data_IF_352204321154
#
_entry.id   IF_352204321154
#
_cell.length_a   1.000
_cell.length_b   1.000
_cell.length_c   1.000
_cell.angle_alpha   90.00
_cell.angle_beta   90.00
_cell.angle_gamma   90.00
#
_symmetry.space_group_name_H-M   'P 1'
#
loop_
_entity.id
_entity.type
_entity.pdbx_description
1 polymer ?
#
# COMPACT_ATOMS: atom_id res chain seq x y z
N UNK A 1 -0.39 5.67 -19.15
CA UNK A 1 0.76 4.71 -18.74
C UNK A 1 -0.05 3.60 -17.50
N UNK A 2 -0.02 2.22 -18.19
CA UNK A 2 -1.22 1.53 -17.73
C UNK A 2 -1.22 0.72 -16.63
N UNK A 3 -1.85 0.49 -15.81
CA UNK A 3 -1.94 0.09 -14.18
C UNK A 3 -1.83 -1.47 -14.61
N UNK A 4 -0.97 -2.33 -14.51
CA UNK A 4 -0.26 -3.62 -14.76
C UNK A 4 0.25 -4.11 -13.53
N UNK A 5 -0.92 -4.52 -12.59
CA UNK A 5 -0.86 -6.08 -11.83
C UNK A 5 -0.99 -6.14 -10.42
N UNK A 6 -1.54 -5.48 -10.15
CA UNK A 6 -1.99 -5.93 -8.36
C UNK A 6 -2.89 -7.20 -8.47
N UNK A 7 -2.49 -8.44 -8.89
CA UNK A 7 -3.48 -9.74 -8.73
C UNK A 7 -2.66 -10.32 -7.67
N UNK A 8 -3.88 -10.41 -6.84
CA UNK A 8 -3.55 -10.41 -5.61
C UNK A 8 -3.26 -12.12 -5.94
N UNK A 9 -2.33 -12.56 -4.85
CA UNK A 9 -2.06 -14.30 -4.93
C UNK A 9 -3.12 -14.92 -4.25
N UNK A 10 -3.29 -16.35 -4.23
CA UNK A 10 -4.25 -17.28 -4.24
C UNK A 10 -4.83 -17.38 -2.71
N UNK A 11 -3.99 -17.09 -1.68
CA UNK A 11 -3.96 -16.87 -0.46
C UNK A 11 -4.92 -15.64 -0.07
N UNK A 12 -5.16 -14.84 -0.88
CA UNK A 12 -6.10 -13.70 -0.10
C UNK A 12 -7.77 -14.42 0.16
N UNK A 13 -8.38 -15.56 -1.13
CA UNK A 13 -9.38 -16.52 -1.15
C UNK A 13 -9.03 -17.38 0.42
N UNK A 14 -8.17 -17.80 0.08
CA UNK A 14 -8.20 -18.80 1.29
C UNK A 14 -8.22 -18.17 2.95
N UNK A 15 -7.79 -17.11 3.02
CA UNK A 15 -8.34 -16.80 4.37
C UNK A 15 -9.48 -16.35 4.39
N UNK A 16 -10.03 -15.54 3.12
CA UNK A 16 -11.50 -15.14 3.54
C UNK A 16 -12.17 -16.79 3.95
N UNK A 17 -12.01 -17.98 3.13
CA UNK A 17 -12.80 -18.88 3.03
C UNK A 17 -12.38 -19.66 4.39
N UNK A 18 -11.69 -20.01 5.22
CA UNK A 18 -11.36 -20.53 5.91
C UNK A 18 -12.66 -20.44 7.42
N UNK A 19 -13.39 -21.44 7.29
CA UNK A 19 -14.42 -21.58 8.19
C UNK A 19 -14.00 -21.46 9.66
N UNK A 20 -13.12 -20.93 10.02
CA UNK A 20 -13.40 -20.72 11.58
C UNK A 20 -12.22 -19.36 11.97
N UNK A 21 -12.50 -18.48 12.52
CA UNK A 21 -12.10 -17.17 13.11
C UNK A 21 -10.44 -17.77 13.49
N UNK A 22 -9.80 -17.48 12.94
CA UNK A 22 -8.16 -17.60 12.74
C UNK A 22 -7.10 -15.82 12.24
N UNK A 23 -7.84 -15.70 14.09
CA UNK A 23 -6.98 -13.91 14.41
C UNK A 23 -5.67 -13.72 13.55
N UNK A 24 -5.08 -14.47 13.87
CA UNK A 24 -4.00 -14.54 13.81
C UNK A 24 -3.26 -14.87 12.00
N UNK A 25 -3.77 -15.53 11.39
CA UNK A 25 -3.97 -16.13 10.25
C UNK A 25 -4.43 -14.39 9.35
N UNK A 26 -5.57 -13.90 9.86
CA UNK A 26 -6.11 -12.72 9.62
C UNK A 26 -5.34 -11.27 9.79
N UNK A 27 -4.42 -11.17 10.77
CA UNK A 27 -3.48 -10.35 11.53
C UNK A 27 -2.52 -10.64 10.04
N UNK A 28 -1.88 -11.85 9.78
CA UNK A 28 -0.33 -12.00 9.07
C UNK A 28 -1.09 -11.89 7.84
N UNK A 29 -2.04 -11.77 7.34
CA UNK A 29 -2.60 -11.51 5.88
C UNK A 29 -2.74 -9.74 5.99
N UNK A 30 -3.25 -9.18 6.54
CA UNK A 30 -3.50 -7.88 6.52
C UNK A 30 -2.09 -7.43 6.64
N UNK A 31 -1.03 -7.75 7.54
CA UNK A 31 0.31 -7.12 7.93
C UNK A 31 1.09 -7.34 5.99
N UNK A 32 1.16 -8.38 6.05
CA UNK A 32 1.35 -8.83 4.49
C UNK A 32 0.60 -7.69 3.47
N UNK A 33 -0.64 -7.39 3.40
CA UNK A 33 -1.09 -6.53 2.42
C UNK A 33 -0.60 -5.14 3.07
N UNK A 34 -0.79 -4.85 4.15
CA UNK A 34 -0.28 -2.95 4.53
C UNK A 34 1.18 -3.34 3.62
N UNK A 35 2.05 -4.19 4.21
CA UNK A 35 3.03 -4.11 3.73
C UNK A 35 3.25 -3.47 1.87
N UNK A 36 2.85 -4.73 1.41
CA UNK A 36 3.24 -4.79 -0.05
C UNK A 36 2.49 -3.31 -0.73
N UNK A 37 1.31 -3.08 0.04
CA UNK A 37 0.33 -1.99 -0.98
C UNK A 37 1.53 -0.41 -0.28
N UNK A 38 2.17 -0.84 0.82
CA UNK A 38 2.52 0.41 1.02
C UNK A 38 3.57 0.72 -0.14
N UNK A 39 4.64 -0.40 -0.15
CA UNK A 39 6.05 -0.50 -0.76
C UNK A 39 5.41 -0.16 -2.06
N UNK A 40 4.31 -0.58 -2.71
CA UNK A 40 4.03 0.14 -3.89
C UNK A 40 3.05 1.52 -4.24
N UNK A 41 2.90 1.80 -3.31
CA UNK A 41 2.60 3.57 -2.95
C UNK A 41 3.81 4.49 -3.16
N UNK A 42 4.71 3.96 -2.34
CA UNK A 42 6.14 4.25 -2.09
C UNK A 42 6.84 4.56 -3.30
N UNK A 43 6.67 3.84 -4.40
CA UNK A 43 7.31 3.38 -5.10
C UNK A 43 6.50 4.30 -6.40
N UNK A 44 4.84 4.43 -6.63
CA UNK A 44 4.28 5.24 -7.08
C UNK A 44 4.55 6.26 -7.09
N UNK A 45 4.88 7.25 -5.35
CA UNK A 45 5.18 8.38 -5.18
C UNK A 45 6.54 8.82 -6.11
N UNK A 46 7.80 8.06 -5.71
CA UNK A 46 8.78 8.32 -6.74
C UNK A 46 8.82 8.65 -7.81
N UNK A 47 7.87 8.21 -8.52
CA UNK A 47 7.47 8.06 -9.77
C UNK A 47 6.61 9.25 -10.37
N UNK A 48 5.97 10.46 -9.40
CA UNK A 48 5.43 11.05 -9.68
C UNK A 48 3.69 10.75 -9.87
N UNK A 49 2.89 9.57 -9.74
CA UNK A 49 1.82 8.64 -10.03
C UNK A 49 0.87 9.21 -8.79
N UNK A 50 1.44 10.43 -8.19
CA UNK A 50 0.48 11.36 -6.78
C UNK A 50 0.86 12.41 -7.34
N UNK A 51 -0.30 13.37 -6.77
CA UNK A 51 -0.08 15.01 -6.65
C UNK A 51 0.27 15.30 -5.18
N UNK A 52 0.93 14.09 -4.68
CA UNK A 52 1.28 14.22 -3.20
C UNK A 52 2.89 14.18 -3.05
N UNK A 53 3.92 15.45 -2.59
CA UNK A 53 5.01 15.88 -2.41
C UNK A 53 5.45 16.35 -3.36
N UNK A 54 4.35 17.05 -4.52
CA UNK A 54 4.75 17.10 -5.80
C UNK A 54 6.41 18.22 -6.00
N UNK A 55 5.95 19.26 -4.61
CA UNK A 55 6.79 20.61 -4.32
C UNK A 55 8.29 20.33 -3.51
N UNK A 56 8.23 18.31 -3.15
CA UNK A 56 9.50 18.14 -2.38
C UNK A 56 10.83 18.05 -2.78
N UNK A 57 11.83 17.28 -2.44
CA UNK A 57 13.10 17.22 -3.45
C UNK A 57 12.94 15.68 -3.31
N UNK A 58 13.37 14.86 -4.31
CA UNK A 58 13.40 13.50 -4.19
C UNK A 58 13.38 12.64 -3.39
N UNK A 59 14.39 13.41 -2.43
CA UNK A 59 15.21 12.39 -0.99
C UNK A 59 14.26 12.43 -0.40
N UNK A 60 13.29 13.42 0.13
CA UNK A 60 11.95 14.07 0.93
C UNK A 60 10.95 13.46 0.50
N UNK A 61 10.72 13.40 -0.82
CA UNK A 61 9.04 13.23 -0.84
C UNK A 61 8.05 11.82 -0.53
N UNK A 62 8.85 11.15 -0.22
CA UNK A 62 8.18 10.15 0.80
C UNK A 62 7.75 10.98 2.03
N UNK A 63 8.17 11.71 2.98
CA UNK A 63 7.99 12.18 4.20
C UNK A 63 7.31 13.23 4.08
N UNK A 64 7.36 14.50 2.94
CA UNK A 64 6.49 15.43 2.28
C UNK A 64 5.24 14.83 2.13
N UNK A 65 5.09 13.44 0.83
CA UNK A 65 3.37 12.70 1.06
C UNK A 65 2.82 12.49 2.11
N UNK A 66 3.54 12.05 3.32
CA UNK A 66 2.81 11.67 4.57
C UNK A 66 2.41 12.83 5.21
N UNK A 67 3.09 13.83 5.29
CA UNK A 67 2.55 15.00 5.97
C UNK A 67 1.12 15.70 5.43
N UNK A 68 1.61 16.13 4.21
CA UNK A 68 0.41 16.05 2.79
C UNK A 68 -0.71 15.49 3.43
N UNK A 69 -0.94 14.10 3.08
CA UNK A 69 -2.13 13.06 3.47
C UNK A 69 -2.68 13.46 4.89
N UNK A 70 -1.77 13.31 5.52
CA UNK A 70 -1.70 13.30 7.23
C UNK A 70 -2.93 14.53 7.36
N UNK A 71 -3.07 15.50 6.03
CA UNK A 71 -3.19 16.77 6.35
C UNK A 71 -4.83 17.06 5.58
N UNK A 72 -4.80 15.91 4.55
CA UNK A 72 -5.66 15.22 4.17
C UNK A 72 -7.02 14.23 4.65
N UNK A 73 -6.84 13.60 5.54
CA UNK A 73 -7.52 12.91 6.66
C UNK A 73 -7.88 13.59 7.48
#
# INVERSE_FOLDING_TARGET
MSFVGFRFPPLVIDVLVSSRRDTQAAKRFFTTTVVIRGHAFIQNLRRGHYELGVHAQPKVIVAAAFDELLRAV
#
